data_IF_229842263715
#
_entry.id   IF_229842263715
#
_cell.length_a   1.000
_cell.length_b   1.000
_cell.length_c   1.000
_cell.angle_alpha   90.00
_cell.angle_beta   90.00
_cell.angle_gamma   90.00
#
_symmetry.space_group_name_H-M   'P 1'
#
loop_
_entity.id
_entity.type
_entity.pdbx_description
1 polymer ?
#
# COMPACT_ATOMS: atom_id res chain seq x y z
N UNK A 1 -37.99 -19.56 18.73
CA UNK A 1 -38.05 -18.91 17.18
C UNK A 1 -37.44 -17.88 16.85
N UNK A 2 -38.43 -17.20 17.66
CA UNK A 2 -37.52 -15.29 17.78
C UNK A 2 -36.06 -15.19 18.07
N UNK A 3 -35.13 -16.45 18.63
CA UNK A 3 -34.57 -15.90 19.13
C UNK A 3 -33.00 -16.60 18.17
N UNK A 4 -33.39 -17.68 17.48
CA UNK A 4 -33.26 -18.38 16.77
C UNK A 4 -33.18 -17.39 15.24
N UNK A 5 -34.20 -16.75 15.01
CA UNK A 5 -34.23 -15.54 13.74
C UNK A 5 -33.16 -14.58 14.08
N UNK A 6 -33.04 -14.29 15.14
CA UNK A 6 -32.20 -12.89 15.60
C UNK A 6 -30.73 -13.08 15.48
N UNK A 7 -30.17 -14.86 15.59
CA UNK A 7 -29.04 -15.11 15.60
C UNK A 7 -28.84 -14.97 14.23
N UNK A 8 -29.61 -15.62 12.92
CA UNK A 8 -29.50 -15.76 11.64
C UNK A 8 -29.32 -14.40 11.18
N UNK A 9 -30.04 -13.34 11.67
CA UNK A 9 -29.70 -12.11 10.80
C UNK A 9 -28.28 -11.51 11.65
N UNK A 10 -28.04 -11.53 13.14
CA UNK A 10 -27.09 -11.26 13.73
C UNK A 10 -25.44 -11.54 12.76
N UNK A 11 -25.55 -13.53 12.10
CA UNK A 11 -24.68 -13.87 11.65
C UNK A 11 -24.27 -12.95 9.41
N UNK A 12 -25.55 -13.14 9.47
CA UNK A 12 -25.74 -12.84 8.21
C UNK A 12 -25.52 -11.20 8.09
N UNK A 13 -25.84 -10.54 9.11
CA UNK A 13 -25.41 -8.88 9.13
C UNK A 13 -23.70 -8.52 9.17
N UNK A 14 -23.16 -9.81 10.12
CA UNK A 14 -21.29 -9.89 10.31
C UNK A 14 -20.70 -9.92 9.04
N UNK A 15 -21.20 -11.38 8.17
CA UNK A 15 -20.81 -11.41 7.13
C UNK A 15 -21.08 -10.37 5.94
N UNK A 16 -22.31 -9.71 5.39
CA UNK A 16 -23.00 -9.14 4.72
C UNK A 16 -21.69 -7.53 5.06
N UNK A 17 -21.66 -7.23 6.28
CA UNK A 17 -20.63 -6.29 6.59
C UNK A 17 -19.50 -6.31 6.66
N UNK A 18 -18.47 -7.71 6.86
CA UNK A 18 -17.16 -8.03 6.39
C UNK A 18 -17.04 -7.96 5.09
N UNK A 19 -18.00 -8.25 4.25
CA UNK A 19 -17.49 -8.18 2.61
C UNK A 19 -17.47 -7.06 1.75
N UNK A 20 -19.11 -6.06 2.70
CA UNK A 20 -18.86 -4.83 2.37
C UNK A 20 -17.48 -3.94 2.63
N UNK A 21 -17.21 -4.11 4.59
CA UNK A 21 -15.76 -3.67 4.51
C UNK A 21 -14.66 -3.77 4.06
N UNK A 22 -14.41 -4.97 3.32
CA UNK A 22 -13.44 -5.41 2.56
C UNK A 22 -13.26 -4.64 0.91
N UNK A 23 -14.33 -4.45 0.30
CA UNK A 23 -14.93 -4.03 -0.63
C UNK A 23 -14.28 -2.64 -0.88
N UNK A 24 -14.95 -1.70 0.14
CA UNK A 24 -15.01 -0.72 0.30
C UNK A 24 -13.82 0.33 0.75
N UNK A 25 -12.82 -0.69 1.97
CA UNK A 25 -11.62 -0.60 1.98
C UNK A 25 -10.20 -0.44 1.02
N UNK A 26 -10.46 -1.68 0.62
CA UNK A 26 -9.50 -2.41 -0.54
C UNK A 26 -9.72 -1.49 -1.94
N UNK A 27 -10.95 -1.70 -2.52
CA UNK A 27 -10.98 -0.18 -3.48
C UNK A 27 -11.02 0.91 -3.38
N UNK A 28 -11.51 1.94 -2.04
CA UNK A 28 -10.72 3.26 -1.65
C UNK A 28 -9.47 3.39 -1.84
N UNK A 29 -8.65 2.43 -1.42
CA UNK A 29 -7.45 2.87 -0.85
C UNK A 29 -6.74 2.37 -2.17
N UNK A 30 -6.84 1.35 -2.96
CA UNK A 30 -6.39 0.89 -4.31
C UNK A 30 -6.80 2.25 -5.22
N UNK A 31 -7.56 3.11 -4.93
CA UNK A 31 -7.58 3.97 -6.10
C UNK A 31 -6.83 5.68 -5.78
N UNK A 32 -6.67 5.44 -4.25
CA UNK A 32 -6.26 6.76 -3.77
C UNK A 32 -4.87 6.73 -4.20
N UNK A 33 -4.74 7.45 -5.06
CA UNK A 33 -2.53 7.36 -5.55
C UNK A 33 -1.66 8.47 -4.32
N UNK A 34 -2.73 9.36 -3.87
CA UNK A 34 -2.39 10.19 -2.82
C UNK A 34 -1.91 10.11 -1.55
N UNK A 35 -2.61 9.10 -1.40
CA UNK A 35 -2.06 8.14 -0.34
C UNK A 35 -1.14 7.07 -0.50
N UNK A 36 -0.69 6.15 -1.86
CA UNK A 36 -0.22 5.53 -2.30
C UNK A 36 1.46 6.36 -2.44
N UNK A 37 1.33 7.76 -2.49
CA UNK A 37 2.37 8.80 -2.49
C UNK A 37 2.83 8.97 -1.34
N UNK A 38 2.03 9.13 0.02
CA UNK A 38 2.03 9.62 1.09
C UNK A 38 2.57 8.24 1.56
N UNK A 39 2.47 7.05 1.76
CA UNK A 39 2.92 5.58 2.52
C UNK A 39 4.74 5.74 1.53
N UNK A 40 4.75 6.19 0.09
CA UNK A 40 6.02 6.53 0.10
C UNK A 40 7.08 7.22 -0.07
N UNK A 41 6.76 8.32 0.31
CA UNK A 41 7.50 9.30 1.04
C UNK A 41 7.82 9.17 2.86
N UNK A 42 6.73 8.40 3.16
CA UNK A 42 6.77 7.91 5.26
C UNK A 42 7.54 6.85 4.94
N UNK A 43 7.58 5.46 4.05
CA UNK A 43 8.69 4.91 4.13
C UNK A 43 10.33 4.87 3.75
N UNK A 44 10.86 5.92 2.98
CA UNK A 44 11.84 6.48 2.52
C UNK A 44 12.11 5.95 1.41
N UNK A 45 11.30 5.41 0.25
CA UNK A 45 11.65 4.80 -0.82
C UNK A 45 11.78 5.82 -2.05
N UNK A 46 12.14 6.95 -2.26
CA UNK A 46 13.21 7.63 -2.66
C UNK A 46 14.31 7.31 -2.01
N UNK A 47 14.96 7.48 -0.92
CA UNK A 47 16.42 6.68 -0.65
C UNK A 47 16.49 5.30 -0.93
N UNK A 48 15.76 4.81 -0.44
CA UNK A 48 15.62 3.17 -1.05
C UNK A 48 16.30 2.65 -2.56
N UNK A 49 15.36 3.60 -3.22
CA UNK A 49 15.82 3.73 -4.88
C UNK A 49 16.88 4.60 -5.10
N UNK A 50 17.39 5.35 -4.56
CA UNK A 50 18.76 5.89 -4.71
C UNK A 50 19.83 5.04 -3.99
N UNK A 51 19.82 4.96 -3.08
CA UNK A 51 20.66 3.64 -2.25
C UNK A 51 20.98 2.48 -3.74
N UNK A 52 20.21 1.93 -3.88
CA UNK A 52 20.35 0.63 -4.78
C UNK A 52 20.61 0.54 -6.30
N UNK A 53 20.48 2.03 -6.45
CA UNK A 53 20.73 2.71 -7.59
C UNK A 53 22.18 3.09 -8.10
N UNK A 54 22.56 3.40 -6.52
CA UNK A 54 24.35 3.99 -6.43
C UNK A 54 24.78 2.65 -6.07
N UNK A 55 24.26 1.69 -5.51
CA UNK A 55 24.93 0.34 -5.26
C UNK A 55 25.07 -0.60 -6.47
N UNK A 56 23.83 -0.52 -7.51
CA UNK A 56 24.14 -1.07 -9.01
C UNK A 56 25.33 -0.80 -9.28
N UNK A 57 25.15 1.07 -9.87
CA UNK A 57 26.58 1.64 -10.65
C UNK A 57 27.87 1.23 -9.14
N UNK A 58 28.14 1.43 -8.66
CA UNK A 58 29.11 1.12 -7.65
C UNK A 58 29.80 -0.17 -7.65
N UNK A 59 28.67 -1.07 -7.27
CA UNK A 59 29.21 -2.63 -7.92
C UNK A 59 30.59 -3.25 -8.33
N UNK A 60 30.98 -3.91 -7.85
CA UNK A 60 32.45 -4.28 -8.83
C UNK A 60 32.10 -5.23 -9.74
N UNK A 61 32.45 -4.85 -11.16
CA UNK A 61 32.51 -5.30 -12.01
C UNK A 61 33.34 -6.54 -12.74
N UNK A 62 33.89 -7.77 -12.75
CA UNK A 62 35.01 -8.04 -13.27
C UNK A 62 35.30 -8.07 -14.80
N UNK A 63 34.14 -7.21 -15.55
CA UNK A 63 33.83 -7.16 -16.91
C UNK A 63 34.80 -5.77 -17.12
N UNK A 64 33.95 -4.88 -16.61
CA UNK A 64 34.68 -3.50 -16.33
C UNK A 64 35.36 -2.91 -14.93
N UNK A 65 36.60 -3.30 -15.09
CA UNK A 65 37.48 -3.18 -13.85
C UNK A 65 37.67 -1.34 -13.64
N UNK A 66 37.49 -1.21 -12.73
CA UNK A 66 38.28 0.35 -12.58
C UNK A 66 39.36 0.80 -12.12
N UNK A 67 40.11 1.69 -12.28
CA UNK A 67 41.76 1.84 -11.72
C UNK A 67 41.64 2.02 -10.22
N UNK A 68 40.46 2.44 -9.77
CA UNK A 68 40.44 2.96 -8.51
C UNK A 68 39.14 2.78 -7.99
N UNK A 69 38.71 2.98 -6.75
CA UNK A 69 37.30 2.58 -6.06
C UNK A 69 37.02 4.18 -6.48
N UNK A 70 35.42 4.31 -6.86
CA UNK A 70 34.18 4.74 -7.62
C UNK A 70 34.06 5.87 -5.58
N UNK A 71 34.13 6.78 -5.86
CA UNK A 71 33.73 7.95 -4.31
C UNK A 71 32.07 7.67 -4.55
N UNK A 72 31.41 6.58 -3.66
CA UNK A 72 29.97 6.33 -3.45
C UNK A 72 28.91 7.42 -3.03
N UNK A 73 29.63 8.35 -2.40
CA UNK A 73 29.07 9.96 -1.79
C UNK A 73 28.54 10.91 -3.67
N UNK A 74 29.79 10.83 -4.01
CA UNK A 74 29.58 11.58 -5.47
C UNK A 74 28.82 10.94 -6.54
N UNK A 75 28.42 9.66 -6.28
CA UNK A 75 27.63 8.66 -7.25
C UNK A 75 26.28 9.18 -6.82
N UNK A 76 26.03 8.51 -5.36
CA UNK A 76 24.87 8.88 -4.48
C UNK A 76 24.27 10.01 -5.21
N UNK A 77 24.88 11.24 -4.53
CA UNK A 77 24.63 12.65 -5.00
C UNK A 77 24.18 13.13 -6.11
N UNK A 78 24.82 12.26 -7.28
CA UNK A 78 24.20 12.30 -8.65
C UNK A 78 22.99 11.89 -9.18
N UNK A 79 22.87 10.55 -8.24
CA UNK A 79 21.65 10.44 -8.53
C UNK A 79 20.37 10.74 -8.12
N UNK A 80 20.72 10.62 -6.69
CA UNK A 80 19.45 11.86 -5.55
C UNK A 80 19.47 13.26 -6.55
N UNK A 81 20.09 13.70 -7.44
CA UNK A 81 19.66 15.46 -8.39
C UNK A 81 18.45 14.32 -9.33
N UNK A 82 18.79 13.14 -9.91
CA UNK A 82 17.75 12.93 -10.71
C UNK A 82 16.28 12.48 -10.32
N UNK A 83 16.72 11.60 -9.10
CA UNK A 83 15.44 10.90 -8.46
C UNK A 83 14.99 11.72 -7.41
N UNK A 84 14.42 12.82 -7.84
CA UNK A 84 13.82 13.76 -7.13
C UNK A 84 12.74 13.63 -6.64
N UNK A 85 12.08 13.75 -4.99
CA UNK A 85 10.47 13.45 -4.60
C UNK A 85 9.47 13.66 -6.05
N UNK A 86 9.65 14.71 -6.79
CA UNK A 86 8.79 14.89 -7.90
C UNK A 86 8.78 14.22 -9.54
N UNK A 87 9.65 13.10 -9.27
CA UNK A 87 9.93 12.16 -10.00
C UNK A 87 8.86 11.24 -9.37
N UNK A 88 9.58 10.63 -7.94
CA UNK A 88 8.70 9.69 -7.27
C UNK A 88 7.42 10.06 -6.89
N UNK A 89 6.66 11.22 -7.08
CA UNK A 89 5.29 11.27 -7.11
C UNK A 89 4.41 10.54 -8.43
N UNK A 90 5.24 11.58 -9.43
CA UNK A 90 4.64 11.13 -10.51
C UNK A 90 4.69 9.81 -11.07
N UNK A 91 5.91 9.60 -10.73
CA UNK A 91 6.20 7.70 -11.10
C UNK A 91 5.18 6.94 -10.39
N UNK A 92 4.97 7.11 -9.02
CA UNK A 92 3.49 6.26 -8.09
C UNK A 92 2.29 6.21 -9.19
N UNK A 93 2.19 7.65 -9.04
CA UNK A 93 0.76 8.41 -10.22
C UNK A 93 0.47 7.74 -11.43
N UNK A 94 1.54 7.55 -11.87
CA UNK A 94 1.18 7.36 -13.64
C UNK A 94 1.23 5.44 -13.42
N UNK A 95 2.23 4.96 -12.58
CA UNK A 95 1.62 3.50 -12.19
C UNK A 95 0.33 3.03 -11.55
N UNK A 96 -0.02 4.02 -10.62
CA UNK A 96 -1.51 3.68 -9.74
C UNK A 96 -1.95 3.47 -11.27
N UNK A 97 -2.65 4.82 -12.19
CA UNK A 97 -3.33 5.31 -13.42
C UNK A 97 -2.89 3.45 -13.82
N UNK A 98 -1.89 3.19 -14.63
CA UNK A 98 -1.89 2.35 -15.50
C UNK A 98 -1.95 0.82 -15.16
N UNK A 99 -1.94 0.56 -13.74
CA UNK A 99 -2.49 -0.63 -13.02
C UNK A 99 -3.92 -0.73 -12.70
N UNK A 100 -4.81 0.29 -12.71
CA UNK A 100 -6.14 0.85 -12.70
C UNK A 100 -6.47 0.56 -14.13
N UNK A 101 -6.32 1.06 -15.25
CA UNK A 101 -6.66 0.83 -16.64
C UNK A 101 -6.13 -0.52 -16.60
N UNK A 102 -5.32 -1.64 -16.25
CA UNK A 102 -5.25 -2.66 -16.41
C UNK A 102 -6.72 -3.46 -15.44
N UNK A 103 -7.18 -3.25 -14.31
CA UNK A 103 -7.80 -3.85 -13.69
C UNK A 103 -9.56 -3.32 -14.03
N UNK A 104 -9.56 -2.36 -15.27
CA UNK A 104 -10.90 -1.53 -15.44
C UNK A 104 -10.42 -2.57 -16.92
N UNK A 105 -9.86 -3.12 -17.70
CA UNK A 105 -9.51 -3.88 -18.93
C UNK A 105 -9.51 -3.16 -20.26
N UNK A 106 -9.51 -2.17 -19.97
CA UNK A 106 -9.41 -0.72 -20.47
C UNK A 106 -7.79 -0.71 -21.42
N UNK A 107 -6.80 -1.43 -20.76
CA UNK A 107 -5.50 -1.60 -21.49
C UNK A 107 -5.15 -2.82 -20.97
N UNK A 108 -3.71 -3.55 -21.85
CA UNK A 108 -3.64 -4.93 -22.01
C UNK A 108 -2.52 -4.73 -20.79
N UNK A 109 -1.87 -3.58 -20.37
CA UNK A 109 -0.75 -3.64 -19.30
C UNK A 109 -0.74 -2.26 -18.78
N UNK A 110 0.13 -3.01 -17.06
CA UNK A 110 0.74 -1.83 -16.36
C UNK A 110 2.40 -1.64 -16.58
N UNK A 111 2.83 -0.33 -17.89
CA UNK A 111 4.09 -0.23 -17.56
C UNK A 111 4.92 0.48 -16.82
N UNK A 112 5.93 0.28 -16.27
CA UNK A 112 7.18 1.62 -15.02
C UNK A 112 8.03 1.82 -16.28
N UNK A 113 8.05 2.89 -16.92
CA UNK A 113 8.68 2.89 -17.84
C UNK A 113 10.31 3.77 -16.96
N UNK A 114 11.61 2.91 -17.14
CA UNK A 114 12.36 2.94 -16.64
C UNK A 114 13.66 3.60 -17.81
N UNK A 115 13.14 3.84 -18.80
CA UNK A 115 14.21 4.28 -19.68
C UNK A 115 14.45 6.07 -19.78
N UNK A 116 13.51 6.43 -19.55
CA UNK A 116 13.72 8.09 -19.29
C UNK A 116 14.39 8.36 -18.04
N UNK A 117 14.26 7.62 -16.87
CA UNK A 117 14.71 7.26 -15.64
C UNK A 117 16.67 6.97 -16.06
N UNK A 118 16.90 5.79 -16.41
CA UNK A 118 18.01 5.24 -17.30
C UNK A 118 18.52 6.90 -17.83
N UNK A 119 18.17 7.77 -18.84
CA UNK A 119 18.61 8.44 -19.39
C UNK A 119 19.03 9.48 -18.94
N UNK A 120 18.25 10.01 -18.06
CA UNK A 120 18.71 11.08 -17.11
C UNK A 120 19.74 10.81 -16.38
N UNK A 121 19.76 9.47 -15.33
CA UNK A 121 21.24 9.39 -15.16
C UNK A 121 22.48 9.49 -15.88
N UNK A 122 21.72 8.99 -17.06
CA UNK A 122 23.49 8.96 -18.32
C UNK A 122 23.73 10.05 -18.29
N UNK A 123 22.44 11.35 -18.59
CA UNK A 123 22.43 12.61 -19.00
C UNK A 123 23.49 13.51 -17.55
N UNK A 124 23.46 13.30 -16.53
CA UNK A 124 23.72 13.46 -15.00
C UNK A 124 25.26 13.31 -14.95
N UNK A 125 26.11 12.29 -15.67
CA UNK A 125 26.81 11.53 -15.38
C UNK A 125 27.85 11.99 -16.76
N UNK A 126 27.08 12.32 -17.73
CA UNK A 126 27.82 12.70 -18.96
C UNK A 126 28.11 14.31 -18.84
N UNK A 127 27.12 15.21 -18.28
CA UNK A 127 27.20 16.76 -18.24
C UNK A 127 28.28 17.18 -16.99
N UNK A 128 28.97 15.60 -16.44
CA UNK A 128 30.09 15.90 -15.66
C UNK A 128 31.81 16.03 -16.73
N UNK A 129 31.23 16.31 -18.29
CA UNK A 129 32.19 16.38 -19.08
C UNK A 129 32.65 17.67 -19.50
N UNK A 130 32.08 18.37 -19.08
CA UNK A 130 32.68 19.93 -19.07
C UNK A 130 33.68 20.25 -18.26
N UNK A 131 33.97 19.75 -16.88
CA UNK A 131 35.08 19.94 -15.98
C UNK A 131 35.35 18.21 -16.01
N UNK A 132 36.35 17.61 -17.02
CA UNK A 132 36.44 16.36 -17.19
C UNK A 132 37.69 16.38 -15.57
N UNK A 133 38.44 16.91 -15.03
CA UNK A 133 39.55 17.01 -14.33
C UNK A 133 38.89 17.04 -12.71
N UNK A 134 37.74 18.09 -12.74
CA UNK A 134 37.36 17.98 -10.93
C UNK A 134 36.20 17.02 -11.13
N UNK A 135 35.62 16.43 -12.25
CA UNK A 135 34.28 15.48 -12.16
C UNK A 135 35.56 14.07 -11.56
N UNK A 136 36.61 14.03 -12.59
CA UNK A 136 37.44 12.50 -12.05
C UNK A 136 38.17 12.72 -10.18
N UNK A 137 38.37 14.18 -9.99
CA UNK A 137 38.83 14.37 -8.64
C UNK A 137 37.52 13.87 -7.75
N UNK A 138 36.72 14.33 -7.97
CA UNK A 138 35.48 13.92 -7.02
C UNK A 138 34.88 12.51 -7.43
N UNK A 139 35.19 11.59 -7.97
CA UNK A 139 34.62 10.86 -8.20
C UNK A 139 35.90 9.52 -8.00
N UNK A 140 37.26 9.78 -8.14
CA UNK A 140 38.68 9.02 -7.86
C UNK A 140 39.36 9.92 -7.36
N UNK A 141 39.24 10.95 -6.87
CA UNK A 141 40.41 11.57 -5.90
C UNK A 141 41.25 11.91 -6.50
N UNK A 142 42.76 13.18 -5.83
CA UNK A 142 43.37 13.88 -6.94
C UNK A 142 44.16 12.97 -7.24
N UNK A 143 44.63 11.67 -6.47
CA UNK A 143 45.93 10.92 -6.70
C UNK A 143 45.52 10.30 -8.39
N UNK A 144 44.25 10.18 -8.81
CA UNK A 144 44.04 9.24 -9.77
C UNK A 144 44.06 10.17 -11.07
N UNK A 145 43.55 11.16 -10.59
CA UNK A 145 43.61 12.42 -11.92
C UNK A 145 44.68 13.33 -12.15
N UNK A 146 45.55 13.15 -11.68
CA UNK A 146 46.98 13.75 -11.78
C UNK A 146 47.09 14.22 -12.88
N UNK A 147 46.92 13.73 -13.90
CA UNK A 147 47.25 14.18 -15.02
C UNK A 147 46.25 14.27 -16.21
N UNK A 148 45.94 14.82 -17.18
CA UNK A 148 44.55 15.29 -17.79
C UNK A 148 44.64 13.73 -18.67
N UNK A 149 45.26 13.12 -19.43
CA UNK A 149 45.05 11.72 -20.04
C UNK A 149 44.57 10.99 -19.44
N UNK A 150 44.84 10.36 -18.00
CA UNK A 150 44.49 9.55 -17.21
C UNK A 150 43.67 9.91 -16.27
N UNK A 151 42.82 10.81 -16.05
CA UNK A 151 41.58 11.86 -16.03
C UNK A 151 40.80 11.41 -17.13
N UNK A 152 40.83 11.43 -18.21
CA UNK A 152 40.10 11.47 -19.30
C UNK A 152 39.86 9.95 -19.73
N UNK A 153 41.21 8.70 -19.37
CA UNK A 153 40.61 7.88 -19.36
C UNK A 153 39.77 6.99 -18.75
N UNK A 154 39.96 7.44 -17.53
CA UNK A 154 39.22 6.90 -16.10
C UNK A 154 38.04 7.31 -16.18
N UNK A 155 37.51 8.33 -16.88
CA UNK A 155 36.10 8.88 -16.82
C UNK A 155 35.73 8.33 -17.93
N UNK A 156 36.77 7.55 -19.09
CA UNK A 156 35.89 6.99 -20.21
C UNK A 156 35.22 5.63 -19.93
N UNK A 157 36.03 4.84 -18.91
CA UNK A 157 35.80 3.66 -18.58
C UNK A 157 34.92 3.62 -17.57
N UNK A 158 34.69 4.71 -16.28
CA UNK A 158 33.84 5.17 -15.91
C UNK A 158 32.28 4.90 -16.40
N UNK A 159 32.10 5.73 -17.59
CA UNK A 159 31.01 5.82 -18.35
C UNK A 159 30.76 4.33 -19.05
N UNK A 160 31.54 3.99 -19.62
CA UNK A 160 31.76 2.77 -20.34
C UNK A 160 30.79 1.66 -19.07
N UNK A 161 31.59 1.70 -17.97
CA UNK A 161 30.48 1.03 -16.60
C UNK A 161 28.91 1.39 -16.42
N UNK A 162 29.29 2.76 -16.32
CA UNK A 162 27.54 3.51 -16.06
C UNK A 162 26.27 2.75 -17.00
N UNK A 163 27.33 3.13 -18.28
CA UNK A 163 26.31 2.38 -19.67
C UNK A 163 26.04 1.05 -19.43
N UNK A 164 27.18 0.13 -18.99
CA UNK A 164 26.48 -1.03 -19.05
C UNK A 164 25.97 -1.97 -18.25
N UNK A 165 26.23 -1.03 -16.34
CA UNK A 165 25.18 -1.25 -15.31
C UNK A 165 23.53 -1.04 -15.73
N UNK A 166 23.46 0.05 -16.42
CA UNK A 166 22.63 0.74 -16.71
C UNK A 166 21.79 -0.32 -17.85
N UNK A 167 22.03 -0.63 -18.46
CA UNK A 167 21.92 -2.00 -19.58
C UNK A 167 21.28 -2.56 -19.11
N UNK A 168 21.80 -3.52 -17.76
CA UNK A 168 21.11 -4.70 -17.34
C UNK A 168 19.89 -4.41 -16.27
N UNK A 169 19.64 -2.77 -16.28
CA UNK A 169 17.92 -2.54 -15.40
C UNK A 169 17.16 -2.36 -17.05
N UNK A 170 16.53 -3.23 -16.88
CA UNK A 170 14.80 -3.28 -18.33
C UNK A 170 14.60 -1.82 -18.43
N UNK A 171 14.44 -1.77 -19.52
CA UNK A 171 13.87 0.06 -20.30
C UNK A 171 12.23 -0.12 -19.87
N UNK A 172 11.64 -1.12 -19.38
CA UNK A 172 10.30 -1.15 -18.66
C UNK A 172 9.61 -2.31 -17.91
N UNK A 173 9.52 -2.00 -16.63
CA UNK A 173 8.28 -3.22 -15.74
C UNK A 173 7.41 -3.47 -16.32
N UNK A 174 7.03 -4.38 -16.73
CA UNK A 174 5.61 -4.75 -16.92
C UNK A 174 4.83 -5.53 -15.86
N UNK A 175 3.75 -4.65 -15.10
CA UNK A 175 3.20 -5.17 -13.95
C UNK A 175 1.76 -5.88 -14.17
N UNK A 176 1.43 -5.70 -15.66
CA UNK A 176 0.23 -6.02 -16.14
C UNK A 176 -0.40 -7.79 -15.83
N UNK A 177 0.92 -9.11 -16.04
CA UNK A 177 0.17 -10.11 -15.45
C UNK A 177 0.23 -10.31 -13.58
N UNK A 178 0.93 -9.83 -13.28
CA UNK A 178 0.86 -9.70 -11.20
C UNK A 178 -0.61 -8.71 -10.92
N UNK A 179 -0.86 -7.39 -11.83
CA UNK A 179 -2.10 -7.01 -11.50
C UNK A 179 -3.30 -8.08 -11.66
N UNK A 180 -2.97 -8.45 -12.92
CA UNK A 180 -4.02 -9.35 -13.20
C UNK A 180 -4.65 -10.54 -12.62
N UNK A 181 -3.37 -11.06 -11.89
CA UNK A 181 -3.62 -11.95 -11.42
C UNK A 181 -4.30 -12.22 -9.73
N UNK A 182 -4.61 -10.72 -9.58
CA UNK A 182 -4.39 -10.52 -8.31
C UNK A 182 -6.05 -9.37 -8.23
N UNK A 183 -6.43 -9.25 -9.61
CA UNK A 183 -7.25 -8.25 -10.24
C UNK A 183 -8.65 -9.05 -10.11
N UNK A 184 -9.51 -8.73 -9.02
CA UNK A 184 -10.99 -9.65 -9.00
C UNK A 184 -11.76 -9.33 -10.30
N UNK A 185 -12.88 -10.47 -10.88
CA UNK A 185 -13.42 -10.15 -12.02
C UNK A 185 -14.29 -9.39 -12.02
N UNK A 186 -14.15 -8.14 -12.80
CA UNK A 186 -14.26 -6.79 -13.12
C UNK A 186 -14.87 -6.04 -11.82
N UNK A 187 -14.74 -4.75 -12.32
CA UNK A 187 -15.08 -3.98 -11.14
C UNK A 187 -16.70 -3.86 -11.02
N UNK A 188 -17.42 -4.00 -11.97
CA UNK A 188 -18.94 -4.32 -12.66
C UNK A 188 -19.44 -5.25 -11.49
N UNK A 189 -18.72 -6.45 -11.68
CA UNK A 189 -19.80 -7.10 -10.71
C UNK A 189 -18.82 -6.93 -9.37
N UNK A 190 -17.99 -6.42 -8.97
CA UNK A 190 -18.03 -5.74 -7.52
C UNK A 190 -19.01 -4.70 -7.34
N UNK A 191 -19.06 -3.92 -7.89
CA UNK A 191 -20.42 -2.62 -7.33
C UNK A 191 -21.64 -3.74 -6.65
N UNK A 192 -21.91 -4.40 -8.42
CA UNK A 192 -23.25 -5.05 -8.26
C UNK A 192 -23.23 -5.78 -6.80
N UNK A 193 -22.24 -6.57 -6.57
CA UNK A 193 -22.07 -7.57 -4.84
C UNK A 193 -22.25 -6.67 -3.57
N UNK A 194 -21.12 -4.95 -3.89
CA UNK A 194 -21.47 -4.35 -2.67
C UNK A 194 -23.14 -3.72 -2.46
N UNK A 195 -23.49 -3.43 -3.72
CA UNK A 195 -25.19 -3.37 -3.77
C UNK A 195 -25.97 -4.19 -3.03
N UNK A 196 -25.71 -5.46 -3.99
CA UNK A 196 -25.98 -6.31 -2.55
C UNK A 196 -26.06 -6.64 -1.58
N UNK A 197 -25.15 -6.71 -0.76
CA UNK A 197 -24.00 -6.49 0.51
C UNK A 197 -24.83 -5.31 1.37
N UNK A 198 -24.62 -4.23 0.55
CA UNK A 198 -25.71 -2.97 1.76
C UNK A 198 -27.06 -3.20 1.30
N UNK A 199 -27.65 -4.03 0.33
CA UNK A 199 -29.24 -3.80 0.46
C UNK A 199 -29.47 -5.28 1.75
N UNK A 200 -28.37 -6.14 2.07
CA UNK A 200 -28.91 -6.80 2.25
C UNK A 200 -28.72 -6.84 4.09
N UNK A 201 -27.61 -5.77 4.40
CA UNK A 201 -27.25 -5.33 5.74
C UNK A 201 -28.68 -4.46 5.91
N UNK A 202 -29.25 -3.81 5.39
CA UNK A 202 -30.57 -3.07 5.45
C UNK A 202 -31.82 -3.59 5.53
N UNK A 203 -32.20 -4.99 5.00
CA UNK A 203 -32.75 -5.82 4.88
C UNK A 203 -32.68 -6.57 6.41
N UNK A 204 -31.57 -6.86 6.92
CA UNK A 204 -31.44 -7.91 7.90
C UNK A 204 -31.61 -6.48 9.21
N UNK A 205 -30.96 -5.23 9.05
CA UNK A 205 -31.83 -4.42 9.78
C UNK A 205 -33.20 -4.38 10.39
N UNK A 206 -33.98 -4.31 9.35
CA UNK A 206 -35.16 -4.51 8.81
C UNK A 206 -36.11 -5.63 9.44
N UNK A 207 -35.63 -6.99 9.50
CA UNK A 207 -35.79 -7.89 9.67
C UNK A 207 -35.90 -8.05 11.61
N UNK A 208 -34.72 -7.34 11.92
CA UNK A 208 -34.38 -7.16 13.36
C UNK A 208 -35.43 -6.72 13.96
N UNK A 209 -35.47 -5.54 13.55
CA UNK A 209 -37.00 -4.66 13.82
C UNK A 209 -38.42 -5.12 14.16
N UNK A 210 -38.75 -5.92 12.76
CA UNK A 210 -39.36 -7.04 12.80
C UNK A 210 -39.87 -7.83 13.46
N UNK A 211 -38.96 -8.54 14.30
CA UNK A 211 -38.86 -9.95 15.11
C UNK A 211 -39.30 -9.00 16.15
N UNK A 212 -38.68 -7.35 16.54
CA UNK A 212 -38.51 -7.12 18.17
C UNK A 212 -39.62 -6.05 17.75
N UNK A 213 -40.59 -5.78 17.17
CA UNK A 213 -41.37 -4.41 16.65
C UNK A 213 -42.53 -4.44 18.08
N UNK A 214 -42.71 -5.01 18.91
CA UNK A 214 -43.40 -4.86 20.21
C UNK A 214 -42.59 -4.33 21.46
N UNK A 215 -41.42 -4.36 21.20
CA UNK A 215 -40.08 -4.19 22.57
C UNK A 215 -39.38 -3.68 21.93
N UNK A 216 -39.09 -1.87 21.69
CA UNK A 216 -38.29 -1.22 21.13
C UNK A 216 -36.78 -1.63 22.11
N UNK A 217 -37.03 -1.75 23.08
CA UNK A 217 -35.47 -2.17 24.47
C UNK A 217 -34.89 -3.54 23.86
N UNK A 218 -35.71 -4.39 23.11
CA UNK A 218 -35.08 -5.57 22.50
C UNK A 218 -34.16 -5.08 21.01
N UNK A 219 -34.86 -4.28 20.21
CA UNK A 219 -34.69 -3.97 18.76
C UNK A 219 -33.49 -2.87 19.31
N UNK A 220 -33.18 -2.01 19.80
CA UNK A 220 -32.09 -1.33 20.27
C UNK A 220 -31.08 -2.30 20.70
N UNK A 221 -31.04 -3.52 21.39
CA UNK A 221 -30.29 -4.14 21.74
C UNK A 221 -29.65 -5.28 20.82
N UNK A 222 -30.39 -5.39 20.16
CA UNK A 222 -29.90 -6.48 18.67
C UNK A 222 -29.51 -5.57 17.78
N UNK A 223 -30.02 -4.52 17.14
CA UNK A 223 -28.83 -3.44 16.59
C UNK A 223 -27.64 -2.94 16.65
N UNK A 224 -27.57 -2.99 18.11
CA UNK A 224 -26.34 -2.44 18.72
C UNK A 224 -25.49 -3.70 18.70
N UNK A 225 -25.94 -4.94 19.72
CA UNK A 225 -25.34 -5.93 19.16
C UNK A 225 -24.78 -6.38 17.52
N UNK A 226 -25.59 -6.45 16.79
CA UNK A 226 -25.29 -6.72 15.52
C UNK A 226 -24.08 -5.31 15.07
N UNK A 227 -24.26 -4.50 15.18
CA UNK A 227 -23.06 -3.28 15.03
C UNK A 227 -21.59 -4.03 15.55
N UNK A 228 -21.74 -4.02 16.53
CA UNK A 228 -20.82 -4.25 17.95
C UNK A 228 -20.34 -5.67 17.53
N UNK A 229 -20.60 -6.45 16.78
CA UNK A 229 -20.13 -7.92 16.46
C UNK A 229 -19.44 -7.78 15.18
N UNK A 230 -20.28 -7.07 14.01
CA UNK A 230 -19.48 -6.40 12.52
C UNK A 230 -18.41 -5.96 12.79
N UNK A 231 -18.19 -5.00 13.88
CA UNK A 231 -17.39 -4.25 13.96
C UNK A 231 -16.11 -4.42 14.51
N UNK A 232 -16.29 -5.56 15.47
CA UNK A 232 -15.43 -6.80 15.95
C UNK A 232 -14.84 -7.27 14.86
N UNK A 233 -15.22 -8.09 14.35
CA UNK A 233 -15.08 -8.49 13.22
C UNK A 233 -14.34 -7.88 12.23
N UNK A 234 -14.64 -6.92 12.05
CA UNK A 234 -13.81 -6.24 10.66
C UNK A 234 -12.58 -5.68 11.03
N UNK A 235 -12.17 -5.44 12.65
CA UNK A 235 -10.96 -5.29 13.27
C UNK A 235 -9.97 -6.19 13.22
N UNK A 236 -10.70 -7.26 13.93
CA UNK A 236 -10.13 -8.60 14.23
C UNK A 236 -9.56 -8.83 12.43
N UNK A 237 -10.30 -8.76 11.58
CA UNK A 237 -10.01 -8.43 10.15
C UNK A 237 -8.64 -8.01 9.69
N UNK A 238 -9.11 -6.52 9.92
CA UNK A 238 -8.00 -5.71 9.71
C UNK A 238 -6.94 -5.90 10.51
N UNK A 239 -6.84 -6.68 11.61
CA UNK A 239 -5.92 -7.23 12.60
C UNK A 239 -4.99 -8.51 11.75
N UNK A 240 -5.83 -8.78 11.43
CA UNK A 240 -5.03 -10.26 10.82
C UNK A 240 -4.78 -10.23 9.66
N UNK A 241 -5.28 -9.01 8.54
CA UNK A 241 -4.35 -8.22 7.47
C UNK A 241 -3.58 -8.16 7.40
N UNK A 242 -3.19 -7.08 8.45
CA UNK A 242 -1.88 -6.01 8.67
C UNK A 242 -0.98 -7.46 9.53
N UNK A 243 -0.84 -8.49 10.43
CA UNK A 243 -0.11 -9.35 10.20
C UNK A 243 0.52 -10.03 9.08
N UNK A 244 -0.59 -10.37 8.23
CA UNK A 244 -0.26 -11.64 7.48
C UNK A 244 0.36 -10.59 5.92
N UNK A 245 -0.71 -9.30 5.63
CA UNK A 245 -0.12 -8.53 4.60
C UNK A 245 1.26 -7.86 4.59
N UNK A 246 1.93 -7.12 5.91
CA UNK A 246 3.54 -7.18 6.00
C UNK A 246 4.44 -8.08 5.39
N UNK A 247 4.18 -9.47 5.71
CA UNK A 247 4.83 -10.96 5.25
C UNK A 247 4.40 -11.07 4.04
N UNK A 248 3.37 -11.34 3.43
CA UNK A 248 3.11 -11.70 2.45
C UNK A 248 3.40 -10.97 1.17
N UNK A 249 2.68 -9.21 1.48
CA UNK A 249 3.04 -8.64 0.31
C UNK A 249 4.83 -8.40 0.11
N UNK A 250 5.12 -8.21 1.23
CA UNK A 250 6.74 -7.92 1.19
C UNK A 250 7.51 -8.92 0.52
N UNK A 251 7.06 -10.19 0.54
CA UNK A 251 7.85 -11.54 0.58
C UNK A 251 7.80 -11.66 -1.48
N UNK A 252 6.13 -11.56 -1.73
CA UNK A 252 5.67 -11.09 -3.00
C UNK A 252 6.66 -10.51 -4.14
N UNK A 253 6.42 -9.42 -3.61
CA UNK A 253 7.51 -8.16 -4.31
C UNK A 253 8.96 -7.90 -4.09
N UNK A 254 9.60 -8.63 -3.22
CA UNK A 254 11.01 -9.17 -2.94
C UNK A 254 10.96 -10.15 -3.88
N UNK A 255 10.27 -11.68 -4.33
CA UNK A 255 10.69 -12.26 -5.12
C UNK A 255 10.47 -12.16 -6.84
N UNK A 256 9.43 -10.98 -6.99
CA UNK A 256 8.89 -10.54 -8.54
C UNK A 256 10.26 -8.99 -8.49
N UNK A 257 11.36 -8.59 -7.07
CA UNK A 257 12.40 -7.86 -7.91
C UNK A 257 13.67 -8.97 -8.32
N UNK A 258 13.90 -10.38 -7.34
CA UNK A 258 15.13 -11.18 -7.49
C UNK A 258 14.93 -11.50 -8.61
N UNK A 259 13.75 -11.95 -9.48
CA UNK A 259 13.62 -12.45 -10.86
C UNK A 259 13.81 -11.92 -11.68
N UNK A 260 13.69 -10.17 -11.33
CA UNK A 260 14.37 -9.33 -12.56
C UNK A 260 15.70 -8.76 -12.57
N UNK A 261 17.16 -9.96 -12.16
CA UNK A 261 18.15 -9.43 -12.23
C UNK A 261 18.62 -8.56 -11.05
N UNK A 262 18.62 -8.26 -10.88
CA UNK A 262 19.25 -7.83 -9.46
C UNK A 262 19.73 -8.86 -8.47
N UNK A 263 21.29 -8.50 -8.53
CA UNK A 263 22.12 -9.77 -7.38
C UNK A 263 23.13 -9.31 -6.31
N UNK A 264 23.27 -10.20 -5.40
CA UNK A 264 24.21 -9.14 -4.29
C UNK A 264 23.96 -7.85 -3.81
N UNK A 265 24.21 -7.02 -3.72
CA UNK A 265 24.05 -6.06 -2.42
C UNK A 265 22.57 -5.20 -2.80
N UNK A 266 22.93 -4.84 -4.20
CA UNK A 266 21.62 -3.89 -4.56
C UNK A 266 19.99 -4.60 -4.62
N UNK A 267 20.23 -5.89 -4.50
CA UNK A 267 18.85 -6.86 -4.20
C UNK A 267 18.15 -6.59 -3.16
N UNK A 268 19.47 -6.24 -2.11
CA UNK A 268 19.48 -6.27 -0.35
C UNK A 268 18.48 -5.38 -0.03
N UNK A 269 18.99 -4.54 -0.79
CA UNK A 269 19.01 -2.58 -0.71
C UNK A 269 17.50 -2.59 -0.87
N UNK A 270 16.95 -2.96 -2.75
CA UNK A 270 15.69 -3.24 -3.04
C UNK A 270 14.90 -4.04 -2.24
N UNK A 271 14.93 -5.00 -1.67
CA UNK A 271 14.06 -5.64 -1.08
C UNK A 271 13.54 -4.64 0.12
N UNK A 272 14.68 -4.38 0.75
CA UNK A 272 14.70 -3.80 2.17
C UNK A 272 13.57 -2.71 1.89
N UNK A 273 14.10 -1.87 0.94
CA UNK A 273 13.29 -0.74 0.37
C UNK A 273 11.83 -1.49 0.02
N UNK A 274 11.61 -2.04 -0.62
CA UNK A 274 10.11 -2.90 -0.58
C UNK A 274 9.41 -3.36 0.53
N UNK A 275 10.18 -4.00 1.32
CA UNK A 275 9.61 -4.46 2.38
C UNK A 275 9.20 -3.19 3.75
N UNK A 276 9.53 -1.92 3.55
CA UNK A 276 9.12 -1.01 4.04
C UNK A 276 8.13 -0.35 3.78
N UNK A 277 8.16 -0.05 2.02
CA UNK A 277 6.84 0.18 1.79
C UNK A 277 5.77 -0.79 1.77
N UNK A 278 5.98 -1.62 1.64
CA UNK A 278 4.89 -2.20 1.73
C UNK A 278 4.05 -2.41 3.04
N UNK A 279 5.13 -2.58 4.00
CA UNK A 279 4.48 -2.33 5.50
C UNK A 279 3.66 -0.84 5.80
N UNK A 280 4.35 0.20 5.19
CA UNK A 280 3.30 1.61 5.34
C UNK A 280 1.90 1.48 4.79
N UNK A 281 1.98 0.99 3.74
CA UNK A 281 0.75 0.74 3.24
C UNK A 281 0.00 0.24 3.48
N UNK A 282 0.68 -1.01 4.18
CA UNK A 282 -0.34 -1.53 4.89
C UNK A 282 -0.96 -1.11 6.09
N UNK A 283 0.19 0.07 6.77
CA UNK A 283 -0.08 -0.11 8.32
C UNK A 283 -1.14 1.95 7.92
N UNK A 284 -1.03 2.32 7.03
CA UNK A 284 -1.85 3.93 6.40
C UNK A 284 -3.11 2.69 6.49
N UNK A 285 -3.47 1.88 5.58
CA UNK A 285 -5.06 1.38 5.06
C UNK A 285 -5.52 0.88 6.31
N UNK A 286 -4.83 0.37 7.37
CA UNK A 286 -4.92 -0.32 8.16
C UNK A 286 -5.86 0.56 9.52
N UNK A 287 -4.63 1.57 9.49
CA UNK A 287 -5.17 2.97 10.43
C UNK A 287 -6.65 3.70 9.93
N UNK A 288 -6.64 3.96 8.73
CA UNK A 288 -7.69 4.49 7.88
C UNK A 288 -9.18 4.02 8.07
N UNK A 289 -8.57 1.90 7.95
CA UNK A 289 -9.79 1.57 8.73
C UNK A 289 -10.45 1.64 10.20
N UNK A 290 -9.23 1.91 10.80
CA UNK A 290 -9.81 1.80 12.08
C UNK A 290 -10.51 3.28 12.82
N UNK A 291 -10.40 4.39 12.32
CA UNK A 291 -10.73 5.18 12.27
C UNK A 291 -12.08 5.61 11.58
N UNK A 292 -12.53 4.93 10.84
CA UNK A 292 -14.04 4.24 10.40
C UNK A 292 -14.76 3.40 11.76
N UNK A 293 -13.96 2.47 11.64
CA UNK A 293 -14.62 1.20 12.59
C UNK A 293 -14.78 1.61 14.30
N UNK A 294 -14.11 2.58 14.32
CA UNK A 294 -14.58 2.87 16.18
C UNK A 294 -16.15 3.73 16.52
N UNK A 295 -16.10 4.73 15.84
CA UNK A 295 -17.03 5.45 15.90
C UNK A 295 -18.54 4.32 15.87
N UNK A 296 -18.27 3.36 14.55
CA UNK A 296 -19.41 2.74 14.37
C UNK A 296 -19.63 1.91 15.60
N UNK A 297 -18.54 1.26 16.24
CA UNK A 297 -18.26 0.14 17.63
C UNK A 297 -18.93 1.26 18.52
N UNK A 298 -18.63 2.29 18.59
CA UNK A 298 -18.88 3.39 19.76
C UNK A 298 -20.84 3.90 19.84
N UNK A 299 -20.94 3.61 18.29
CA UNK A 299 -22.73 3.83 18.19
C UNK A 299 -23.33 2.30 18.51
N UNK A 300 -22.73 0.98 18.13
CA UNK A 300 -23.06 0.29 18.33
C UNK A 300 -23.42 -0.13 19.68
N UNK A 301 -22.12 0.35 20.95
CA UNK A 301 -22.20 -0.05 21.86
C UNK A 301 -23.43 1.28 22.71
N UNK A 302 -23.25 2.43 22.49
CA UNK A 302 -24.30 3.36 22.51
C UNK A 302 -26.49 2.59 22.82
N UNK A 303 -26.43 2.05 21.27
CA UNK A 303 -27.49 1.51 21.17
C UNK A 303 -27.60 -0.20 22.28
N UNK A 304 -26.57 -0.88 22.73
CA UNK A 304 -26.82 -1.84 23.26
C UNK A 304 -26.94 -1.21 24.92
N UNK A 305 -26.63 -0.45 25.48
CA UNK A 305 -26.59 0.53 26.59
C UNK A 305 -28.09 1.16 26.77
N UNK A 306 -28.19 1.91 25.31
CA UNK A 306 -29.22 2.26 25.87
C UNK A 306 -30.88 1.33 25.49
N UNK A 307 -30.72 0.32 24.88
CA UNK A 307 -31.51 -0.57 24.79
C UNK A 307 -31.95 -1.23 26.21
N UNK A 308 -30.61 -1.57 26.87
CA UNK A 308 -30.65 -2.28 28.21
C UNK A 308 -31.20 -1.24 29.47
N UNK A 309 -30.97 -0.26 29.19
CA UNK A 309 -31.43 0.47 30.25
C UNK A 309 -32.88 1.04 29.95
N UNK A 310 -33.41 1.32 28.43
CA UNK A 310 -34.72 0.92 28.86
C UNK A 310 -35.96 0.05 29.03
N UNK A 311 -34.87 -1.54 28.79
CA UNK A 311 -35.95 -2.30 29.25
C UNK A 311 -35.86 -2.92 31.19
N UNK A 312 -34.97 -2.01 31.40
CA UNK A 312 -34.72 -1.74 32.88
C UNK A 312 -35.88 -0.83 33.99
N UNK A 313 -36.24 -0.02 33.34
CA UNK A 313 -37.24 1.14 33.06
C UNK A 313 -38.54 0.33 32.84
N UNK A 314 -38.70 -0.30 31.80
CA UNK A 314 -39.95 -0.83 31.56
C UNK A 314 -40.36 -2.12 32.14
N UNK A 315 -39.31 -2.36 33.12
CA UNK A 315 -39.83 -3.95 34.20
C UNK A 315 -40.02 -3.03 35.86
N UNK A 316 -39.03 -1.60 36.18
CA UNK A 316 -39.35 -0.91 37.20
C UNK A 316 -41.10 -0.28 37.38
N UNK A 317 -41.79 0.13 36.14
CA UNK A 317 -42.92 0.99 36.02
C UNK A 317 -43.78 -0.45 36.30
N UNK A 318 -44.02 -1.25 36.10
CA UNK A 318 -45.37 -1.99 36.58
C UNK A 318 -45.44 -2.35 38.24
N UNK A 319 -44.61 -1.87 39.12
CA UNK A 319 -43.84 -1.73 40.49
C UNK A 319 -45.04 -0.71 40.79
N UNK A 320 -44.74 -0.06 40.40
CA UNK A 320 -45.21 1.67 41.23
C UNK A 320 -46.66 1.86 41.07
N UNK A 321 -47.47 1.54 39.39
CA UNK A 321 -48.74 1.30 39.81
C UNK A 321 -49.39 0.70 40.47
N UNK A 322 -49.13 -0.59 41.29
CA UNK A 322 -49.29 -1.22 42.12
C UNK A 322 -49.07 -0.91 44.08
N UNK A 323 -48.68 0.07 43.83
CA UNK A 323 -48.13 0.84 45.13
C UNK A 323 -48.97 2.00 45.43
N UNK A 324 -50.14 2.66 44.36
CA UNK A 324 -50.98 3.53 44.63
C UNK A 324 -52.39 3.17 45.76
N UNK A 325 -51.91 3.71 47.10
CA UNK A 325 -52.94 3.60 47.89
C UNK A 325 -54.05 3.86 47.70
N UNK A 326 -55.18 3.16 47.77
CA UNK A 326 -56.58 3.24 47.79
C UNK A 326 -57.36 4.48 48.72
#
# INVERSE_FOLDING_TARGET
MRAIASFITLVAFAILSLAVFVSVTVLEYAKDSRALVASARSSGTRQAIVDTLTEHVVADDPTTPLPSAINREAVRAGIESVVTEEWLDRTIVSIHAASGSVVEQTEDRAVVPLHELKQAVVVRFNVLEDSVESSCQSLFGQLVCGDAETAAASMRAYRLRLTRALERIPDRIDLGPEVRAVAPPTIRLWRVALGVAIGGLVACLVVTLAIHRRDAGRALQWFGLELVVATLLCLSVVGAARFVGEHALGQRLVTAVESHALSGESSRIAARGIRRLSAQIVADATRRSWQFLLPVGAVGLTFLFAGRARRRQERELPILDRAAPA
#
